data_IF_339526628745
#
_entry.id   IF_339526628745
#
_cell.length_a   1.000
_cell.length_b   1.000
_cell.length_c   1.000
_cell.angle_alpha   90.00
_cell.angle_beta   90.00
_cell.angle_gamma   90.00
#
_symmetry.space_group_name_H-M   'P 1'
#
loop_
_entity.id
_entity.type
_entity.pdbx_description
1 polymer ?
#
# COMPACT_ATOMS: atom_id res chain seq x y z
N UNK A 1 12.14 -5.52 -2.62
CA UNK A 1 12.18 -6.98 -2.35
C UNK A 1 10.44 -7.56 -2.27
N UNK A 2 9.77 -7.23 -0.79
CA UNK A 2 8.19 -7.41 -1.16
C UNK A 2 7.50 -6.91 -2.48
N UNK A 3 7.71 -6.02 -2.96
CA UNK A 3 6.42 -6.05 -4.14
C UNK A 3 6.59 -6.59 -5.29
N UNK A 4 7.72 -6.75 -5.39
CA UNK A 4 8.68 -8.09 -6.66
C UNK A 4 7.78 -9.40 -6.42
N UNK A 5 7.86 -9.32 -4.86
CA UNK A 5 6.90 -11.23 -4.48
C UNK A 5 5.62 -10.93 -4.41
N UNK A 6 5.45 -9.70 -4.20
CA UNK A 6 3.93 -9.39 -4.70
C UNK A 6 3.46 -9.61 -6.06
N UNK A 7 4.55 -8.62 -7.02
CA UNK A 7 3.95 -9.05 -8.46
C UNK A 7 4.10 -10.85 -8.93
N UNK A 8 5.33 -11.54 -8.90
CA UNK A 8 5.30 -12.64 -9.02
C UNK A 8 4.03 -13.32 -8.36
N UNK A 9 3.47 -13.50 -7.58
CA UNK A 9 2.44 -13.96 -6.59
C UNK A 9 1.03 -13.49 -7.12
N UNK A 10 1.24 -12.27 -8.01
CA UNK A 10 -0.36 -11.68 -8.62
C UNK A 10 -0.31 -12.07 -9.93
N UNK A 11 1.27 -12.52 -11.07
CA UNK A 11 1.47 -12.89 -11.96
C UNK A 11 0.81 -14.35 -12.29
N UNK A 12 1.27 -15.04 -11.08
CA UNK A 12 0.82 -16.15 -10.99
C UNK A 12 -0.58 -16.75 -10.74
N UNK A 13 -1.15 -15.97 -9.62
CA UNK A 13 -2.76 -16.23 -9.81
C UNK A 13 -3.88 -15.31 -11.04
N UNK A 14 -3.21 -14.85 -11.97
CA UNK A 14 -4.13 -13.82 -12.91
C UNK A 14 -4.07 -14.75 -14.22
N UNK A 15 -2.28 -15.62 -14.13
CA UNK A 15 -2.14 -16.34 -15.06
C UNK A 15 -3.45 -17.74 -15.04
N UNK A 16 -3.49 -18.01 -13.54
CA UNK A 16 -4.39 -19.14 -13.49
C UNK A 16 -6.02 -18.98 -13.77
N UNK A 17 -6.07 -17.65 -13.32
CA UNK A 17 -7.61 -17.55 -13.47
C UNK A 17 -7.98 -16.64 -15.36
N UNK A 18 -7.10 -16.51 -15.97
CA UNK A 18 -7.03 -16.34 -17.16
C UNK A 18 -7.69 -14.74 -17.79
N UNK A 19 -7.08 -13.75 -16.27
CA UNK A 19 -6.85 -12.50 -16.62
C UNK A 19 -6.13 -11.50 -17.27
N UNK A 20 -6.31 -10.38 -17.06
CA UNK A 20 -5.29 -9.22 -18.11
C UNK A 20 -4.01 -9.06 -17.28
N UNK A 21 -3.09 -9.70 -17.00
CA UNK A 21 -1.90 -9.13 -15.72
C UNK A 21 -1.70 -8.15 -16.17
N UNK A 22 -1.68 -7.54 -17.19
CA UNK A 22 -1.06 -6.06 -17.48
C UNK A 22 -1.51 -4.98 -16.24
N UNK A 23 -3.33 -5.09 -16.46
CA UNK A 23 -4.15 -4.10 -15.72
C UNK A 23 -4.43 -4.60 -14.72
N UNK A 24 -4.87 -5.76 -14.01
CA UNK A 24 -5.19 -6.06 -12.93
C UNK A 24 -4.06 -6.23 -12.43
N UNK A 25 -3.04 -6.25 -12.26
CA UNK A 25 -1.69 -6.61 -11.42
C UNK A 25 -1.67 -5.75 -10.49
N UNK A 26 -2.31 -4.51 -10.30
CA UNK A 26 -1.97 -3.16 -9.62
C UNK A 26 -2.26 -3.70 -8.38
N UNK A 27 -3.43 -4.17 -7.78
CA UNK A 27 -4.03 -4.57 -6.71
C UNK A 27 -3.04 -5.67 -5.60
N UNK A 28 -2.54 -6.44 -6.44
CA UNK A 28 -1.64 -7.48 -6.00
C UNK A 28 -0.37 -7.05 -5.52
N UNK A 29 0.80 -6.40 -5.90
CA UNK A 29 1.46 -5.56 -5.64
C UNK A 29 1.50 -4.45 -4.39
N UNK A 30 0.64 -3.72 -5.06
CA UNK A 30 0.08 -2.22 -4.27
C UNK A 30 -0.20 -2.70 -3.43
N UNK A 31 -0.17 -2.56 -2.00
CA UNK A 31 -0.77 -2.49 -0.49
C UNK A 31 -1.42 -1.20 0.24
N UNK A 32 -2.54 -0.91 0.38
CA UNK A 32 -2.79 0.28 0.88
C UNK A 32 -2.06 0.70 2.45
N UNK A 33 -0.60 0.95 1.78
CA UNK A 33 0.22 1.43 3.15
C UNK A 33 -0.22 2.68 3.77
N UNK A 34 -0.31 3.41 2.91
CA UNK A 34 -0.74 4.98 2.81
C UNK A 34 -1.95 4.81 4.04
N UNK A 35 -3.08 4.61 3.07
CA UNK A 35 -4.83 4.86 4.34
C UNK A 35 -4.32 3.89 5.08
N UNK A 36 -4.67 2.71 5.23
CA UNK A 36 -4.20 2.08 6.62
C UNK A 36 -3.03 1.72 7.07
N UNK A 37 -2.37 1.29 5.98
CA UNK A 37 -0.46 0.83 7.03
C UNK A 37 -0.40 2.13 8.15
N UNK A 38 0.16 3.40 7.76
CA UNK A 38 1.05 4.51 8.31
C UNK A 38 0.27 4.35 9.73
N UNK A 39 -1.94 4.52 10.05
CA UNK A 39 -2.44 4.58 10.98
C UNK A 39 -1.79 3.65 11.92
N UNK A 40 -1.76 2.29 11.35
CA UNK A 40 -1.74 1.32 12.57
C UNK A 40 -0.25 0.94 12.63
N UNK A 41 0.32 1.25 11.76
CA UNK A 41 1.71 1.75 12.39
C UNK A 41 2.14 2.54 13.19
N UNK A 42 1.39 3.80 13.41
CA UNK A 42 1.67 4.37 14.51
C UNK A 42 0.61 3.73 15.92
N UNK A 43 -0.69 3.97 15.30
CA UNK A 43 -0.96 2.96 16.90
C UNK A 43 -0.14 2.05 17.35
N UNK A 44 0.57 1.16 16.42
CA UNK A 44 1.40 0.13 17.03
C UNK A 44 2.51 0.31 17.72
N UNK A 45 3.44 1.14 17.38
CA UNK A 45 4.95 1.60 17.62
C UNK A 45 4.70 3.13 17.38
N UNK A 46 4.08 3.63 17.69
CA UNK A 46 3.95 5.40 17.79
C UNK A 46 4.48 6.53 16.20
N UNK A 47 5.62 6.97 17.08
CA UNK A 47 5.39 8.36 15.68
C UNK A 47 7.03 7.36 15.30
N UNK A 48 8.05 6.63 15.96
CA UNK A 48 9.11 5.87 15.17
C UNK A 48 8.54 4.66 14.00
N UNK A 49 7.38 3.70 14.29
CA UNK A 49 5.98 3.30 13.84
C UNK A 49 6.16 4.10 12.29
N UNK A 50 5.46 5.16 12.61
CA UNK A 50 4.84 6.35 11.62
C UNK A 50 5.62 6.40 10.35
N UNK A 51 6.88 6.50 11.21
CA UNK A 51 8.06 7.25 9.75
C UNK A 51 8.90 5.85 9.49
N UNK A 52 8.71 4.84 9.45
CA UNK A 52 9.35 3.87 8.52
C UNK A 52 7.85 3.09 8.08
N UNK A 53 6.79 3.81 8.44
CA UNK A 53 5.57 3.38 7.67
C UNK A 53 5.21 4.15 6.49
N UNK A 54 5.58 5.59 6.55
CA UNK A 54 5.60 6.88 5.92
C UNK A 54 7.05 6.79 4.50
N UNK A 55 8.35 5.77 4.82
CA UNK A 55 8.99 5.93 3.80
C UNK A 55 8.63 4.71 2.84
N UNK A 56 7.87 3.55 3.89
CA UNK A 56 7.71 2.18 2.89
C UNK A 56 6.49 2.97 2.04
N UNK A 57 5.82 3.73 2.24
CA UNK A 57 4.54 4.10 1.75
C UNK A 57 4.71 5.26 0.19
N UNK A 58 5.53 5.81 0.62
CA UNK A 58 6.40 6.73 -0.26
C UNK A 58 6.90 6.25 -1.20
N UNK A 59 7.42 5.26 -1.12
CA UNK A 59 7.63 4.54 -1.98
C UNK A 59 6.27 3.86 -2.96
N UNK A 60 6.06 3.21 -2.25
CA UNK A 60 4.04 2.61 -2.74
C UNK A 60 4.02 3.45 -3.48
N UNK A 61 3.81 4.93 -3.47
CA UNK A 61 2.70 6.05 -3.84
C UNK A 61 3.60 6.36 -5.06
N UNK A 62 5.12 5.96 -5.27
CA UNK A 62 5.86 6.34 -6.47
C UNK A 62 5.37 5.38 -7.70
N UNK A 63 5.75 4.31 -7.04
CA UNK A 63 5.04 3.28 -7.56
C UNK A 63 3.43 3.16 -8.25
N UNK A 64 2.59 4.01 -7.76
CA UNK A 64 1.16 3.84 -7.91
C UNK A 64 1.60 5.06 -9.41
N UNK A 65 2.18 6.56 -9.58
CA UNK A 65 2.19 7.25 -10.45
C UNK A 65 3.16 6.92 -11.40
N UNK A 66 3.89 5.68 -11.45
CA UNK A 66 5.02 5.24 -12.34
C UNK A 66 4.56 3.99 -12.96
N UNK A 67 4.50 3.05 -12.37
CA UNK A 67 4.33 1.27 -12.62
C UNK A 67 2.79 1.14 -12.97
N UNK A 68 1.97 1.52 -11.71
CA UNK A 68 0.65 1.45 -12.15
C UNK A 68 -0.23 1.97 -13.34
N UNK A 69 0.35 3.84 -13.66
CA UNK A 69 -0.17 3.96 -14.64
C UNK A 69 0.45 3.89 -15.87
N UNK A 70 1.66 3.36 -15.73
CA UNK A 70 2.08 2.85 -17.01
C UNK A 70 1.43 1.22 -17.58
N UNK A 71 1.02 0.97 -16.69
CA UNK A 71 0.48 -0.94 -16.24
C UNK A 71 -1.26 -0.43 -17.40
N UNK A 72 -2.01 0.21 -16.32
CA UNK A 72 -3.08 0.86 -17.11
C UNK A 72 -3.62 1.36 -18.05
N UNK A 73 -2.54 2.61 -18.45
CA UNK A 73 -2.68 3.49 -19.57
C UNK A 73 -2.17 2.74 -21.02
N UNK A 74 -0.95 1.41 -20.63
CA UNK A 74 0.05 0.76 -21.13
C UNK A 74 0.83 2.07 -22.35
N UNK A 75 0.74 3.72 -21.50
CA UNK A 75 1.66 4.58 -22.05
C UNK A 75 2.31 4.75 -20.79
N UNK A 76 3.83 5.65 -21.02
CA UNK A 76 4.69 6.40 -20.07
C UNK A 76 4.59 7.42 -20.10
N UNK A 77 3.76 8.64 -19.31
CA UNK A 77 3.92 9.62 -19.67
C UNK A 77 4.36 10.11 -18.33
N UNK A 78 6.24 10.88 -18.78
CA UNK A 78 7.19 11.95 -17.19
C UNK A 78 5.81 12.65 -16.85
N UNK A 79 5.15 13.64 -17.69
CA UNK A 79 4.44 14.79 -16.94
C UNK A 79 3.57 14.36 -15.89
N UNK A 80 2.78 13.28 -15.67
CA UNK A 80 1.94 12.53 -15.03
C UNK A 80 2.85 13.14 -13.47
N UNK A 81 4.07 12.26 -13.62
CA UNK A 81 5.14 12.30 -12.10
C UNK A 81 5.91 13.62 -11.85
N UNK A 82 5.69 14.06 -12.82
CA UNK A 82 6.26 15.65 -12.91
C UNK A 82 5.27 16.62 -11.74
N UNK A 83 4.00 16.41 -11.98
CA UNK A 83 2.88 17.26 -11.77
C UNK A 83 1.96 16.48 -10.44
N UNK A 84 2.43 15.55 -9.64
CA UNK A 84 2.53 15.10 -8.90
C UNK A 84 2.97 15.15 -7.63
N UNK A 85 2.58 16.29 -6.25
CA UNK A 85 2.84 16.61 -5.10
C UNK A 85 3.80 15.44 -4.35
N UNK A 86 3.23 13.97 -4.07
CA UNK A 86 4.03 13.73 -3.71
C UNK A 86 5.46 12.85 -4.09
N UNK A 87 6.22 13.05 -5.63
CA UNK A 87 6.87 13.53 -5.85
C UNK A 87 7.99 14.49 -5.12
N UNK A 88 7.59 15.80 -5.11
CA UNK A 88 8.39 16.44 -4.81
C UNK A 88 8.41 16.31 -3.31
N UNK A 89 7.72 16.02 -2.31
CA UNK A 89 7.53 15.63 -1.26
C UNK A 89 8.69 14.72 -1.02
N UNK A 90 8.79 13.06 -1.60
CA UNK A 90 9.43 12.35 -1.63
C UNK A 90 11.09 12.97 -1.96
N UNK A 91 11.13 13.59 -2.96
CA UNK A 91 12.83 14.28 -3.18
C UNK A 91 13.22 14.92 -2.06
N UNK A 92 12.42 16.12 -1.68
CA UNK A 92 12.67 16.89 -0.40
C UNK A 92 13.50 16.06 1.10
N UNK A 93 11.97 15.28 0.87
CA UNK A 93 12.23 14.38 2.11
C UNK A 93 13.58 13.10 2.24
N UNK A 94 14.34 12.80 0.84
CA UNK A 94 14.96 12.44 0.84
C UNK A 94 16.57 12.83 0.86
N UNK A 95 16.63 14.42 0.34
CA UNK A 95 17.10 15.19 0.09
C UNK A 95 17.79 15.64 1.97
N UNK A 96 16.99 15.50 2.25
CA UNK A 96 17.21 16.15 3.90
C UNK A 96 17.11 14.76 4.56
N UNK A 97 17.47 13.73 4.76
CA UNK A 97 18.30 12.33 4.97
C UNK A 97 19.64 12.31 4.46
N UNK A 98 19.88 12.45 2.93
CA UNK A 98 20.92 12.47 2.49
C UNK A 98 22.03 13.23 2.45
N UNK A 99 21.88 14.46 2.70
CA UNK A 99 22.34 15.73 3.52
C UNK A 99 22.80 15.36 5.24
N UNK A 100 21.92 15.23 5.78
CA UNK A 100 21.66 15.11 7.24
C UNK A 100 21.74 16.49 7.59
N UNK A 101 20.51 17.38 6.51
CA UNK A 101 20.02 18.46 6.91
C UNK A 101 19.06 18.69 8.29
N UNK A 102 19.50 19.22 9.22
CA UNK A 102 18.71 19.64 10.48
C UNK A 102 17.43 20.39 10.12
N UNK A 103 16.28 20.40 10.50
CA UNK A 103 14.79 20.74 9.98
C UNK A 103 14.81 21.31 10.90
N UNK A 104 14.07 22.75 11.08
CA UNK A 104 13.81 24.12 11.80
C UNK A 104 12.88 23.07 12.66
N UNK A 105 12.95 23.79 14.22
CA UNK A 105 12.13 22.80 15.07
C UNK A 105 10.65 23.44 14.23
N UNK A 106 9.98 24.49 14.17
CA UNK A 106 8.96 25.19 14.05
C UNK A 106 7.90 24.08 13.08
N UNK A 107 9.43 24.57 11.81
CA UNK A 107 8.72 23.00 10.26
C UNK A 107 8.29 21.52 11.43
N UNK A 108 9.44 21.64 11.44
CA UNK A 108 8.91 19.74 11.96
C UNK A 108 7.87 19.79 12.79
N UNK A 109 7.62 20.56 13.67
CA UNK A 109 6.04 20.53 14.33
C UNK A 109 4.91 20.77 13.34
N UNK A 110 5.28 21.61 12.82
CA UNK A 110 4.21 22.06 11.73
C UNK A 110 3.88 20.82 10.94
N UNK A 111 4.71 20.20 10.49
CA UNK A 111 4.58 18.41 9.61
C UNK A 111 4.05 17.55 9.73
N UNK A 112 4.51 17.80 11.42
CA UNK A 112 4.17 16.55 12.77
C UNK A 112 2.83 16.82 12.76
N UNK A 113 2.00 18.10 12.94
CA UNK A 113 0.87 18.25 13.05
C UNK A 113 -0.43 18.21 11.97
N UNK A 114 0.40 18.46 10.79
CA UNK A 114 -0.55 17.96 9.50
C UNK A 114 -0.66 16.86 9.53
N UNK A 115 0.64 15.92 9.65
CA UNK A 115 0.64 14.36 9.76
C UNK A 115 -0.33 13.74 10.52
N UNK A 116 -0.75 14.25 12.21
CA UNK A 116 -1.79 13.84 12.28
C UNK A 116 -2.96 14.16 11.81
N UNK A 117 -3.04 15.32 11.54
CA UNK A 117 -4.55 15.24 10.90
C UNK A 117 -4.79 14.77 9.66
N UNK A 118 -3.74 14.53 9.01
CA UNK A 118 -4.20 13.76 7.97
C UNK A 118 -4.64 12.29 8.04
N UNK A 119 -4.40 11.58 9.06
CA UNK A 119 -4.73 10.73 9.62
C UNK A 119 -6.10 10.45 9.58
N UNK A 120 -6.58 10.96 10.59
CA UNK A 120 -7.98 11.22 10.57
C UNK A 120 -8.82 11.25 9.16
N UNK A 121 -8.23 12.65 8.13
CA UNK A 121 -8.65 12.68 6.76
C UNK A 121 -8.70 11.46 6.38
N UNK A 122 -7.24 10.39 5.75
CA UNK A 122 -7.46 9.06 5.40
C UNK A 122 -8.24 8.18 6.01
N UNK A 123 -8.77 8.34 7.17
CA UNK A 123 -9.27 7.00 7.60
C UNK A 123 -10.57 7.70 6.76
N UNK A 124 -11.05 8.50 7.07
CA UNK A 124 -12.47 9.00 7.03
C UNK A 124 -12.35 8.23 5.11
N UNK A 125 -11.91 9.38 4.31
CA UNK A 125 -11.60 8.84 2.90
C UNK A 125 -11.61 7.37 2.53
N UNK A 126 -10.78 6.81 3.38
CA UNK A 126 -11.14 5.06 2.74
C UNK A 126 -12.40 4.78 3.34
N UNK A 127 -13.22 5.51 4.41
CA UNK A 127 -14.57 4.28 4.22
C UNK A 127 -15.44 4.96 3.26
N UNK A 128 -15.54 6.33 2.99
CA UNK A 128 -16.42 6.83 2.22
C UNK A 128 -15.77 6.27 0.45
N UNK A 129 -14.82 5.80 0.15
CA UNK A 129 -14.43 5.51 -0.74
C UNK A 129 -14.79 4.25 -0.99
N UNK A 130 -15.37 3.09 0.48
CA UNK A 130 -15.45 1.97 0.06
C UNK A 130 -17.11 2.04 -0.44
N UNK A 131 -17.79 2.81 0.31
CA UNK A 131 -19.39 2.89 0.14
C UNK A 131 -19.53 3.10 -1.29
N UNK A 132 -18.58 3.64 -1.98
CA UNK A 132 -18.96 4.01 -3.33
C UNK A 132 -18.46 2.91 -4.11
N UNK A 133 -17.40 1.56 -4.07
CA UNK A 133 -16.99 0.20 -4.22
C UNK A 133 -18.10 -0.20 -4.13
N UNK A 134 -18.31 -1.18 -5.28
CA UNK A 134 -19.38 -2.57 -5.78
C UNK A 134 -18.13 -3.60 -6.08
N UNK A 135 -19.04 -4.83 -5.29
CA UNK A 135 -18.68 -5.81 -5.72
C UNK A 135 -19.24 -6.50 -6.94
N UNK A 136 -18.95 -6.73 -7.80
CA UNK A 136 -19.08 -7.56 -9.43
C UNK A 136 -19.03 -9.17 -9.18
N UNK A 137 -17.82 -9.70 -8.85
CA UNK A 137 -18.04 -11.06 -8.80
C UNK A 137 -17.15 -11.06 -7.69
N UNK A 138 -17.84 -11.67 -6.80
CA UNK A 138 -17.81 -12.56 -5.42
C UNK A 138 -16.32 -13.26 -5.53
N UNK A 139 -16.66 -14.50 -6.26
CA UNK A 139 -15.83 -15.96 -6.95
C UNK A 139 -14.64 -15.79 -6.70
N UNK A 140 -14.37 -14.30 -7.87
CA UNK A 140 -12.85 -14.73 -8.46
C UNK A 140 -12.38 -13.31 -7.48
N UNK A 141 -13.60 -12.36 -7.44
CA UNK A 141 -12.52 -11.25 -5.95
C UNK A 141 -12.20 -12.21 -5.05
N UNK A 142 -12.82 -13.24 -4.39
CA UNK A 142 -12.15 -13.90 -2.94
C UNK A 142 -10.90 -14.43 -3.65
N UNK A 143 -10.96 -15.18 -4.61
CA UNK A 143 -9.79 -16.43 -5.17
C UNK A 143 -8.33 -15.05 -4.61
N UNK A 144 -8.68 -13.65 -5.47
CA UNK A 144 -7.69 -12.80 -5.83
C UNK A 144 -7.50 -12.02 -4.48
N UNK A 145 -8.29 -11.70 -3.56
CA UNK A 145 -8.15 -11.13 -2.31
C UNK A 145 -7.53 -11.95 -1.15
N UNK A 146 -7.35 -13.39 -1.14
CA UNK A 146 -7.14 -14.38 -0.13
C UNK A 146 -5.84 -14.22 -0.59
N UNK A 147 -5.46 -14.47 -1.99
CA UNK A 147 -4.05 -14.59 -2.73
C UNK A 147 -3.52 -13.42 -2.00
N UNK A 148 -3.89 -12.30 -1.71
CA UNK A 148 -3.16 -10.85 -1.66
C UNK A 148 -3.22 -10.59 0.02
N UNK A 149 -4.10 -11.10 0.63
CA UNK A 149 -3.89 -11.06 2.23
C UNK A 149 -3.11 -12.09 2.79
N UNK A 150 -3.28 -13.75 2.49
CA UNK A 150 -2.55 -14.53 3.11
C UNK A 150 -0.84 -13.97 2.40
N UNK A 151 -0.51 -14.40 1.14
CA UNK A 151 0.82 -14.37 1.16
C UNK A 151 1.31 -12.46 1.26
N UNK A 152 0.87 -11.60 1.59
CA UNK A 152 1.31 -11.03 2.31
C UNK A 152 2.17 -10.93 3.47
N UNK A 153 1.66 -11.24 4.47
CA UNK A 153 2.20 -11.37 6.04
C UNK A 153 3.12 -12.26 5.56
N UNK A 154 3.19 -13.35 5.01
CA UNK A 154 3.75 -14.40 4.58
C UNK A 154 5.62 -13.60 4.19
N UNK A 155 4.87 -13.37 3.24
CA UNK A 155 6.34 -12.86 2.29
C UNK A 155 6.97 -11.58 3.37
N UNK A 156 6.21 -10.69 4.07
CA UNK A 156 6.88 -10.09 4.90
C UNK A 156 7.63 -10.50 5.72
N UNK A 157 7.36 -11.63 6.92
CA UNK A 157 7.74 -12.70 7.27
C UNK A 157 9.55 -13.51 6.38
N UNK A 158 9.05 -14.08 5.32
CA UNK A 158 10.19 -14.27 5.17
C UNK A 158 11.23 -13.58 4.69
N UNK A 159 10.74 -12.05 4.52
CA UNK A 159 11.79 -10.96 3.94
C UNK A 159 12.93 -10.63 5.37
N UNK A 160 11.87 -10.41 6.84
CA UNK A 160 12.10 -10.30 8.17
C UNK A 160 12.95 -11.50 8.79
N UNK A 161 13.10 -12.38 8.33
CA UNK A 161 14.53 -13.81 8.14
C UNK A 161 15.03 -13.63 7.67
N UNK A 162 14.76 -13.52 6.09
CA UNK A 162 16.26 -13.40 5.19
C UNK A 162 17.30 -11.87 5.69
N UNK A 163 16.82 -10.85 6.02
CA UNK A 163 17.44 -10.16 5.68
C UNK A 163 17.47 -9.34 7.76
N UNK A 164 17.29 -10.15 8.51
CA UNK A 164 17.66 -10.49 10.18
C UNK A 164 16.99 -9.40 10.47
N UNK A 165 15.94 -8.64 10.19
CA UNK A 165 15.64 -7.64 10.46
C UNK A 165 15.03 -7.67 11.94
N UNK A 166 14.80 -6.84 12.92
CA UNK A 166 14.46 -6.79 14.49
C UNK A 166 13.61 -5.64 14.67
N UNK A 167 13.40 -5.38 15.66
CA UNK A 167 12.32 -4.77 16.58
C UNK A 167 11.62 -4.38 15.77
N UNK A 168 11.08 -3.13 16.39
CA UNK A 168 9.65 -1.94 15.48
C UNK A 168 9.56 -1.92 13.73
N UNK A 169 11.34 -1.79 13.37
CA UNK A 169 11.34 -1.59 12.27
C UNK A 169 10.71 -3.17 10.66
N UNK A 170 10.82 -4.38 11.74
CA UNK A 170 10.66 -5.45 11.23
C UNK A 170 8.95 -5.13 11.57
N UNK A 171 8.54 -5.41 12.65
CA UNK A 171 6.90 -5.15 12.97
C UNK A 171 5.63 -4.81 11.96
N UNK A 172 6.75 -2.97 11.55
CA UNK A 172 6.55 -2.34 10.34
C UNK A 172 6.29 -2.69 8.98
N UNK A 173 7.29 -3.35 8.74
CA UNK A 173 7.46 -4.54 7.57
C UNK A 173 6.26 -5.26 7.43
N UNK A 174 6.77 -6.27 9.02
CA UNK A 174 5.37 -7.64 8.61
C UNK A 174 3.87 -6.34 8.35
N UNK A 175 3.41 -5.55 9.13
CA UNK A 175 2.20 -5.08 8.94
C UNK A 175 1.90 -4.63 8.11
N UNK A 176 2.90 -3.51 7.14
CA UNK A 176 2.63 -3.04 6.00
C UNK A 176 2.91 -4.17 4.56
N UNK A 177 3.54 -5.53 4.62
CA UNK A 177 3.05 -6.34 3.86
C UNK A 177 1.92 -6.84 3.63
N UNK A 178 0.84 -6.39 5.02
CA UNK A 178 0.21 -7.16 5.31
C UNK A 178 -1.26 -6.66 4.71
N UNK A 179 -0.91 -5.57 4.02
CA UNK A 179 -2.20 -4.16 3.94
C UNK A 179 -2.98 -4.89 2.90
N UNK A 180 -4.45 -4.73 3.20
CA UNK A 180 -5.10 -5.44 1.68
C UNK A 180 -4.95 -4.11 0.49
N UNK A 181 -5.19 -4.56 -0.89
CA UNK A 181 -4.79 -3.82 -2.02
C UNK A 181 -5.30 -2.28 -1.86
N UNK A 182 -4.98 -1.17 -2.18
CA UNK A 182 -4.91 0.51 -2.19
C UNK A 182 -5.89 0.38 -3.23
N UNK A 183 -6.66 1.72 -2.63
CA UNK A 183 -8.06 2.31 -3.75
C UNK A 183 -7.24 3.38 -4.15
N UNK A 184 -5.67 3.54 -4.45
CA UNK A 184 -5.53 4.45 -5.65
C UNK A 184 -5.63 3.36 -6.66
N UNK A 185 -5.22 1.97 -7.04
CA UNK A 185 -5.15 1.23 -8.08
C UNK A 185 -6.88 1.50 -8.93
N UNK A 186 -7.76 1.44 -7.69
CA UNK A 186 -8.71 1.63 -8.53
C UNK A 186 -9.17 2.86 -9.44
N UNK A 187 -8.65 4.15 -8.39
CA UNK A 187 -8.86 5.25 -9.13
C UNK A 187 -7.97 5.31 -10.93
N UNK A 188 -6.79 4.89 -10.90
CA UNK A 188 -6.07 4.70 -11.85
C UNK A 188 -6.80 3.93 -12.92
N UNK A 189 -7.12 2.95 -12.15
CA UNK A 189 -7.98 1.60 -13.37
C UNK A 189 -9.32 2.54 -13.93
N UNK A 190 -9.98 3.23 -13.48
CA UNK A 190 -10.48 4.34 -13.71
C UNK A 190 -11.03 5.11 -14.91
N UNK A 191 -9.38 5.79 -14.65
CA UNK A 191 -9.04 6.88 -15.51
C UNK A 191 -8.63 6.66 -16.71
N UNK A 192 -7.97 4.89 -16.91
CA UNK A 192 -7.29 4.26 -18.16
C UNK A 192 -7.61 2.84 -18.30
N UNK A 193 -8.06 2.09 -17.94
CA UNK A 193 -9.05 1.05 -18.20
C UNK A 193 -10.10 0.65 -18.54
N UNK A 194 -10.28 -0.61 -19.20
CA UNK A 194 -12.38 -0.66 -19.63
C UNK A 194 -12.43 -1.11 -18.06
N UNK A 195 -13.60 -0.83 -18.59
CA UNK A 195 -14.98 -0.95 -17.20
C UNK A 195 -14.95 -2.43 -16.77
N UNK A 196 -14.84 -3.39 -17.29
CA UNK A 196 -14.74 -4.56 -16.60
C UNK A 196 -13.58 -5.05 -15.59
N UNK A 197 -12.55 -4.38 -16.09
CA UNK A 197 -11.18 -4.20 -15.44
C UNK A 197 -11.39 -3.28 -14.12
N UNK A 198 -11.72 -2.41 -13.95
CA UNK A 198 -12.27 -1.80 -13.18
C UNK A 198 -13.36 -2.21 -11.94
N UNK A 199 -14.13 -3.08 -11.98
CA UNK A 199 -14.89 -3.52 -12.11
C UNK A 199 -14.09 -4.99 -11.16
N UNK A 200 -13.55 -5.90 -11.46
CA UNK A 200 -12.50 -6.56 -11.60
C UNK A 200 -11.58 -6.01 -9.78
N UNK A 201 -10.91 -5.26 -10.46
CA UNK A 201 -10.14 -4.39 -8.78
C UNK A 201 -10.83 -3.61 -8.34
N UNK A 202 -12.33 -3.05 -8.18
CA UNK A 202 -13.00 -2.58 -7.41
C UNK A 202 -13.87 -3.69 -6.78
N UNK A 203 -13.75 -4.56 -7.32
CA UNK A 203 -13.97 -5.85 -6.04
C UNK A 203 -13.06 -6.68 -5.13
N UNK A 204 -12.11 -6.72 -5.79
CA UNK A 204 -10.94 -7.08 -4.69
C UNK A 204 -10.30 -6.30 -3.96
N UNK A 205 -10.20 -4.82 -4.20
CA UNK A 205 -9.99 -3.70 -3.20
C UNK A 205 -11.24 -4.18 -2.15
N UNK A 206 -12.67 -4.27 -2.53
CA UNK A 206 -13.76 -4.06 -1.31
C UNK A 206 -13.78 -5.90 -0.64
N UNK A 207 -13.21 -6.75 -0.87
CA UNK A 207 -12.94 -8.15 -0.50
C UNK A 207 -12.12 -7.92 0.29
N UNK A 208 -10.94 -7.81 0.18
CA UNK A 208 -9.45 -7.70 0.95
C UNK A 208 -9.80 -6.92 1.64
N UNK A 209 -10.09 -5.97 1.88
CA UNK A 209 -10.20 -4.70 2.94
C UNK A 209 -11.38 -5.48 3.72
N UNK A 210 -12.51 -5.88 3.60
CA UNK A 210 -13.07 -6.80 4.35
C UNK A 210 -12.26 -7.28 4.88
N UNK A 211 -11.80 -8.79 4.46
CA UNK A 211 -11.01 -9.70 5.15
C UNK A 211 -9.88 -9.58 5.95
N UNK A 212 -9.29 -7.97 5.83
CA UNK A 212 -8.39 -7.28 6.50
C UNK A 212 -8.55 -7.12 8.19
N UNK A 213 -9.95 -7.11 8.30
CA UNK A 213 -10.60 -6.94 9.55
C UNK A 213 -10.23 -8.07 10.06
N UNK A 214 -10.24 -9.34 9.86
CA UNK A 214 -9.79 -10.36 10.93
C UNK A 214 -8.21 -9.96 10.71
N UNK A 215 -7.41 -10.32 9.60
CA UNK A 215 -6.33 -10.40 9.25
C UNK A 215 -5.50 -9.53 9.74
N UNK A 216 -5.66 -8.40 10.18
CA UNK A 216 -4.69 -7.30 10.63
C UNK A 216 -5.14 -7.21 12.24
N UNK A 217 -5.91 -7.48 12.51
CA UNK A 217 -5.44 -7.72 14.08
C UNK A 217 -4.53 -8.55 14.79
N UNK A 218 -4.84 -9.82 13.78
CA UNK A 218 -3.99 -11.32 13.85
C UNK A 218 -2.27 -10.83 14.04
N UNK A 219 -2.30 -10.13 12.68
CA UNK A 219 -0.50 -9.71 11.86
C UNK A 219 -0.19 -8.68 13.04
N UNK A 220 -1.05 -7.77 13.41
CA UNK A 220 -0.79 -6.91 14.65
C UNK A 220 -0.10 -7.39 16.10
N UNK A 221 -0.89 -8.86 16.56
CA UNK A 221 -0.73 -9.51 17.77
C UNK A 221 0.71 -10.01 17.02
N UNK A 222 0.83 -10.46 16.28
CA UNK A 222 2.41 -11.07 16.00
C UNK A 222 3.12 -10.26 15.80
N UNK A 223 3.12 -9.21 15.15
CA UNK A 223 4.19 -7.98 15.24
C UNK A 223 4.22 -7.02 16.48
N UNK A 224 3.74 -7.11 17.52
CA UNK A 224 3.73 -6.57 18.84
C UNK A 224 4.25 -7.47 19.86
N UNK A 225 3.96 -9.04 19.60
CA UNK A 225 4.88 -10.34 20.29
C UNK A 225 6.10 -10.38 20.36
N UNK A 226 6.40 -10.16 19.19
CA UNK A 226 8.02 -10.76 18.32
C UNK A 226 8.78 -10.15 17.85
N UNK A 227 8.27 -8.83 17.41
CA UNK A 227 9.14 -7.39 17.28
C UNK A 227 8.91 -6.13 17.62
N UNK A 228 8.82 -6.33 19.38
CA UNK A 228 8.62 -4.88 20.29
C UNK A 228 9.20 -3.58 19.53
#
# INVERSE_FOLDING_TARGET
FALIFFAITGVIFLFFMKKDISRELPPFFLPNTGNMGIPICLFAYGSLGMGVAAAISSLVVLLHFTVNIFLASKKFDIKVILKSPSTYAVIIAVSFLYFDLEMPKFVLNTVMLLGYTMIVLILMSLGISLTQMKVFSIKNSLISSVGRVIFGPIIGFILIKIFNLSGYAAGVLLIQSSMPSAILTYLIAHMYSPKEIVDNISSMIVVSTLMSLITIPIVLFIALKYFP
#
